data_IF_347342536469
#
_entry.id   IF_347342536469
#
_cell.length_a   1.000
_cell.length_b   1.000
_cell.length_c   1.000
_cell.angle_alpha   90.00
_cell.angle_beta   90.00
_cell.angle_gamma   90.00
#
_symmetry.space_group_name_H-M   'P 1'
#
loop_
_entity.id
_entity.type
_entity.pdbx_description
1 polymer ?
#
# COMPACT_ATOMS: atom_id res chain seq x y z
N UNK A 1 -8.93 7.72 8.56
CA UNK A 1 -9.31 8.54 7.63
C UNK A 1 -10.23 7.33 6.47
N UNK A 2 -10.13 6.04 6.64
CA UNK A 2 -11.36 4.99 6.09
C UNK A 2 -12.98 5.64 6.58
N UNK A 3 -12.99 5.70 8.16
CA UNK A 3 -13.67 6.16 8.80
C UNK A 3 -14.46 7.53 8.39
N UNK A 4 -13.23 8.63 8.11
CA UNK A 4 -13.74 9.73 7.51
C UNK A 4 -14.37 10.09 6.20
N UNK A 5 -14.79 9.32 5.43
CA UNK A 5 -14.97 9.76 4.51
C UNK A 5 -14.49 10.07 3.17
N UNK A 6 -13.37 9.91 3.42
CA UNK A 6 -12.00 10.10 2.10
C UNK A 6 -11.58 9.33 1.86
N UNK A 7 -11.34 9.39 0.72
CA UNK A 7 -10.72 8.28 -0.11
C UNK A 7 -9.47 7.97 0.07
N UNK A 8 -8.98 6.13 0.02
CA UNK A 8 -8.08 5.67 0.64
C UNK A 8 -7.74 4.28 -0.23
N UNK A 9 -6.88 4.12 -0.39
CA UNK A 9 -6.42 3.39 -1.64
C UNK A 9 -5.04 2.95 -0.55
N UNK A 10 -5.09 1.03 -0.27
CA UNK A 10 -4.24 0.78 0.40
C UNK A 10 -4.07 -0.79 -0.18
N UNK A 11 -2.42 -1.26 -0.74
CA UNK A 11 -1.63 -1.37 -1.47
C UNK A 11 -0.98 -1.99 -0.64
N UNK A 12 -1.10 -3.70 -0.19
CA UNK A 12 -0.34 -4.75 0.61
C UNK A 12 0.07 -6.07 0.03
N UNK A 13 1.24 -6.63 0.49
CA UNK A 13 1.67 -7.66 0.06
C UNK A 13 0.92 -8.67 0.58
N UNK A 14 0.53 -9.85 -0.55
CA UNK A 14 0.18 -11.14 -0.06
C UNK A 14 0.21 -11.77 1.19
N UNK A 15 1.34 -11.74 1.69
CA UNK A 15 1.73 -11.73 3.29
C UNK A 15 1.27 -11.58 4.56
N UNK A 16 0.90 -9.61 4.19
CA UNK A 16 0.72 -8.68 4.46
C UNK A 16 -0.95 -9.13 4.79
N UNK A 17 -1.70 -9.48 3.70
CA UNK A 17 -3.03 -9.47 3.61
C UNK A 17 -3.30 -10.77 4.28
N UNK A 18 -3.03 -12.13 4.10
CA UNK A 18 -3.10 -13.07 4.66
C UNK A 18 -3.03 -13.15 6.27
N UNK A 19 -2.04 -13.03 7.16
CA UNK A 19 -2.20 -12.03 8.28
C UNK A 19 -2.79 -11.38 8.70
N UNK A 20 -3.28 -9.89 8.33
CA UNK A 20 -4.58 -9.46 8.73
C UNK A 20 -6.25 -9.62 8.06
N UNK A 21 -6.31 -10.82 7.57
CA UNK A 21 -7.54 -11.81 7.85
C UNK A 21 -7.04 -12.87 8.27
N UNK A 22 -6.49 -13.38 9.09
CA UNK A 22 -6.17 -14.23 10.00
C UNK A 22 -6.85 -13.53 11.61
N UNK A 23 -5.69 -12.37 11.72
CA UNK A 23 -5.88 -11.70 12.32
C UNK A 23 -6.87 -10.88 12.78
N UNK A 24 -7.39 -10.69 12.33
CA UNK A 24 -8.86 -9.21 12.29
C UNK A 24 -10.03 -10.03 11.10
N UNK A 25 -10.16 -10.68 10.75
CA UNK A 25 -10.97 -11.20 9.47
C UNK A 25 -12.48 -10.36 9.54
N UNK A 26 -13.59 -10.43 10.64
CA UNK A 26 -14.46 -9.53 10.22
C UNK A 26 -14.58 -8.01 10.18
N UNK A 27 -13.25 -7.75 11.28
CA UNK A 27 -13.24 -5.82 11.01
C UNK A 27 -12.47 -5.72 9.97
N UNK A 28 -11.95 -6.47 8.97
CA UNK A 28 -11.16 -6.44 7.39
C UNK A 28 -11.98 -6.36 6.80
N UNK A 29 -12.91 -7.51 6.71
CA UNK A 29 -14.03 -7.33 5.72
C UNK A 29 -15.08 -5.91 6.20
N UNK A 30 -15.30 -5.47 6.99
CA UNK A 30 -16.42 -4.28 7.51
C UNK A 30 -15.35 -3.30 6.77
N UNK A 31 -13.85 -3.09 7.01
CA UNK A 31 -13.29 -1.94 6.38
C UNK A 31 -13.19 -1.94 4.82
N UNK A 32 -12.69 -3.15 4.25
CA UNK A 32 -12.39 -2.91 2.56
C UNK A 32 -14.22 -2.85 2.04
N UNK A 33 -15.30 -3.04 2.95
CA UNK A 33 -16.73 -2.91 2.27
C UNK A 33 -17.11 -1.60 2.24
N UNK A 34 -16.06 -0.64 2.46
CA UNK A 34 -16.45 1.12 2.65
C UNK A 34 -16.12 1.59 1.35
N UNK A 35 -17.04 2.70 0.55
CA UNK A 35 -17.01 3.13 -0.93
C UNK A 35 -16.16 4.14 -0.64
N UNK A 36 -15.33 4.40 -0.17
CA UNK A 36 -14.46 4.81 0.26
C UNK A 36 -12.92 4.53 -0.08
N UNK A 37 -12.58 3.14 0.20
CA UNK A 37 -11.74 2.07 0.31
C UNK A 37 -11.72 1.43 -0.67
N UNK A 38 -10.35 1.34 -1.61
CA UNK A 38 -10.05 0.58 -2.69
C UNK A 38 -9.11 -0.40 -1.68
N UNK A 39 -9.02 -1.43 -1.46
CA UNK A 39 -8.00 -2.42 -0.77
C UNK A 39 -7.71 -2.96 -2.07
N UNK A 40 -6.08 -3.40 -2.36
CA UNK A 40 -5.32 -3.98 -3.50
C UNK A 40 -4.34 -4.66 -2.99
N UNK A 41 -4.56 -5.79 -3.11
CA UNK A 41 -2.72 -7.12 -3.46
C UNK A 41 -2.03 -6.77 -3.84
N UNK A 42 -0.82 -7.16 -3.71
CA UNK A 42 0.46 -6.38 -4.68
C UNK A 42 0.85 -7.60 -5.34
N UNK A 43 0.55 -8.30 -6.60
CA UNK A 43 0.66 -9.30 -7.42
C UNK A 43 2.24 -9.90 -7.15
N UNK A 44 2.79 -10.17 -7.10
CA UNK A 44 3.90 -10.35 -7.23
C UNK A 44 4.20 -11.63 -7.78
N UNK A 45 4.89 -11.73 -9.03
CA UNK A 45 5.68 -12.60 -9.49
C UNK A 45 6.66 -12.80 -9.31
N UNK A 46 7.03 -13.03 -8.04
CA UNK A 46 8.41 -13.20 -7.32
C UNK A 46 10.12 -12.78 -6.79
N UNK A 47 9.81 -11.41 -7.85
CA UNK A 47 11.10 -10.50 -7.56
C UNK A 47 10.77 -9.12 -7.33
N UNK A 48 9.74 -8.39 -6.90
CA UNK A 48 9.68 -7.02 -6.80
C UNK A 48 9.08 -6.56 -5.61
N UNK A 49 10.10 -6.53 -4.77
CA UNK A 49 10.01 -5.49 -3.26
C UNK A 49 9.81 -4.25 -3.60
N UNK A 50 8.38 -3.82 -3.35
CA UNK A 50 7.74 -2.48 -3.58
C UNK A 50 8.47 -1.68 -2.49
N UNK A 51 8.72 -0.36 -2.20
CA UNK A 51 8.92 0.39 -0.88
C UNK A 51 7.94 0.74 -0.16
N UNK A 52 7.79 0.69 0.82
CA UNK A 52 6.47 1.32 1.90
C UNK A 52 6.37 2.75 1.80
N UNK A 53 5.28 2.92 1.37
CA UNK A 53 4.71 4.71 1.01
C UNK A 53 3.44 5.21 1.87
N UNK A 54 3.32 6.35 2.29
CA UNK A 54 2.10 7.15 2.24
C UNK A 54 2.44 8.24 1.59
N UNK A 55 1.11 8.41 0.86
CA UNK A 55 0.78 9.84 0.23
C UNK A 55 -0.35 9.70 0.60
N UNK A 56 -0.27 11.52 1.23
CA UNK A 56 -1.34 12.59 1.37
C UNK A 56 -1.38 13.37 0.74
N UNK A 57 -2.32 14.51 1.15
CA UNK A 57 -2.46 15.69 0.37
C UNK A 57 -1.80 17.11 0.82
N UNK A 58 -1.24 16.49 1.94
CA UNK A 58 0.08 17.49 2.90
C UNK A 58 1.68 16.63 2.76
N UNK A 59 1.52 15.94 2.63
CA UNK A 59 3.02 15.01 3.03
C UNK A 59 3.06 13.83 2.18
N UNK A 60 4.22 13.52 1.89
CA UNK A 60 4.43 11.95 1.72
C UNK A 60 5.57 11.23 2.60
N UNK A 61 5.21 10.38 2.85
CA UNK A 61 6.30 9.22 3.83
C UNK A 61 7.06 8.10 2.38
N UNK A 62 8.18 7.78 2.30
CA UNK A 62 8.89 6.35 1.88
C UNK A 62 9.57 6.18 2.76
N UNK A 63 9.90 4.33 3.44
CA UNK A 63 10.69 3.79 3.18
C UNK A 63 11.41 3.05 1.83
N UNK A 64 12.72 2.97 1.88
CA UNK A 64 13.62 2.75 0.44
C UNK A 64 14.34 1.57 1.06
N UNK A 65 14.77 0.70 0.61
CA UNK A 65 15.84 -0.44 0.60
C UNK A 65 17.16 0.29 0.93
N UNK A 66 17.92 -0.19 1.41
CA UNK A 66 19.45 0.24 1.23
C UNK A 66 20.32 -0.43 0.18
N UNK A 67 21.27 -0.38 -0.03
CA UNK A 67 21.88 -1.10 -1.14
C UNK A 67 22.49 -2.90 -0.57
N UNK A 68 21.96 -3.16 0.56
CA UNK A 68 21.71 -4.80 0.56
C UNK A 68 19.97 -5.24 0.37
N UNK A 69 19.61 -4.73 -0.18
CA UNK A 69 17.84 -4.76 -0.09
C UNK A 69 17.00 -4.79 1.25
N UNK A 70 17.29 -4.42 1.98
CA UNK A 70 16.94 -4.43 3.29
C UNK A 70 16.48 -3.00 3.44
N UNK A 71 15.19 -2.57 4.83
CA UNK A 71 14.73 -1.50 5.34
C UNK A 71 15.76 -1.37 6.44
N UNK A 72 16.38 -0.20 6.14
CA UNK A 72 17.42 0.57 7.43
C UNK A 72 16.77 1.28 8.65
N UNK A 73 15.71 1.34 8.21
CA UNK A 73 14.62 2.07 9.21
C UNK A 73 14.41 3.36 9.27
N UNK A 74 15.38 4.21 7.85
CA UNK A 74 15.45 5.42 7.59
C UNK A 74 14.29 6.07 6.28
N UNK A 75 13.64 6.42 6.76
CA UNK A 75 12.36 6.94 6.27
C UNK A 75 12.62 8.75 5.34
N UNK A 76 11.92 8.61 4.63
CA UNK A 76 12.50 10.03 3.73
C UNK A 76 10.95 11.04 3.89
N UNK A 77 10.45 12.41 4.77
CA UNK A 77 8.92 12.57 4.60
C UNK A 77 9.47 14.23 4.03
N UNK A 78 8.51 14.34 2.69
CA UNK A 78 8.20 15.61 1.91
C UNK A 78 7.18 15.72 2.19
N UNK A 79 7.13 17.56 2.50
CA UNK A 79 6.11 18.09 2.30
C UNK A 79 6.25 19.14 0.16
N UNK A 80 7.47 18.48 -0.48
CA UNK A 80 7.20 19.46 -1.44
C UNK A 80 6.69 18.40 -2.92
N UNK A 81 5.77 19.31 -3.78
CA UNK A 81 5.16 18.95 -4.73
C UNK A 81 5.68 18.05 -5.51
N UNK A 82 6.77 18.37 -6.00
CA UNK A 82 7.93 17.34 -6.64
C UNK A 82 8.45 16.04 -6.54
N UNK A 83 8.30 15.77 -4.76
CA UNK A 83 8.77 14.37 -4.63
C UNK A 83 6.94 13.84 -4.61
N UNK A 84 5.78 14.75 -3.98
CA UNK A 84 4.51 14.25 -4.35
C UNK A 84 4.28 13.59 -5.32
N UNK A 85 5.16 14.18 -6.58
CA UNK A 85 4.78 13.63 -7.85
C UNK A 85 5.15 12.54 -8.64
N UNK A 86 6.54 12.67 -7.61
CA UNK A 86 6.97 11.16 -8.07
C UNK A 86 6.65 9.90 -7.38
N UNK A 87 6.53 10.61 -5.86
CA UNK A 87 5.80 9.33 -5.35
C UNK A 87 4.61 8.48 -6.02
N UNK A 88 3.82 9.36 -6.74
CA UNK A 88 2.20 9.04 -6.94
C UNK A 88 2.55 8.47 -8.59
N UNK A 89 3.49 8.58 -8.94
CA UNK A 89 3.92 7.79 -10.02
C UNK A 89 4.42 6.62 -9.61
N UNK A 90 5.28 6.20 -8.84
CA UNK A 90 5.77 5.05 -7.99
C UNK A 90 4.35 4.25 -7.75
N UNK A 91 3.23 4.44 -7.11
CA UNK A 91 2.38 4.36 -6.52
C UNK A 91 1.44 3.77 -7.71
N UNK A 92 1.52 4.59 -8.87
CA UNK A 92 0.53 4.23 -10.22
C UNK A 92 1.22 3.26 -10.58
N UNK A 93 2.71 2.94 -10.82
CA UNK A 93 3.70 1.61 -11.21
C UNK A 93 3.61 0.42 -10.31
N UNK A 94 2.86 0.55 -8.99
CA UNK A 94 3.08 -0.47 -7.97
C UNK A 94 1.53 -0.98 -8.35
N UNK A 95 0.16 -0.01 -8.23
CA UNK A 95 -1.14 -0.25 -8.59
C UNK A 95 -1.46 -1.18 -9.89
N UNK A 96 -0.72 -0.96 -10.90
CA UNK A 96 -0.76 -1.59 -11.81
C UNK A 96 -0.16 -3.37 -12.27
N UNK A 97 0.16 -3.53 -11.18
CA UNK A 97 0.64 -4.99 -10.98
C UNK A 97 -0.08 -5.56 -9.24
N UNK A 98 -1.28 -4.58 -9.02
CA UNK A 98 -2.25 -4.81 -7.91
C UNK A 98 -3.05 -5.45 -8.30
N UNK A 99 -4.05 -6.38 -7.69
CA UNK A 99 -5.40 -6.81 -7.93
C UNK A 99 -6.43 -6.46 -6.95
N UNK A 100 -7.60 -5.89 -7.03
CA UNK A 100 -8.11 -6.17 -6.27
C UNK A 100 -8.52 -7.40 -5.35
N UNK A 101 -9.06 -6.98 -3.33
CA UNK A 101 -8.49 -8.30 -3.17
C UNK A 101 -9.92 -9.30 -3.26
N UNK A 102 -11.00 -9.12 -3.97
CA UNK A 102 -12.01 -10.17 -4.30
C UNK A 102 -11.57 -11.30 -5.43
N UNK A 103 -10.43 -11.12 -6.15
CA UNK A 103 -9.84 -11.43 -7.08
C UNK A 103 -8.09 -11.98 -6.60
N UNK A 104 -8.30 -11.60 -5.32
CA UNK A 104 -6.75 -12.09 -4.48
C UNK A 104 -7.37 -13.98 -4.05
N UNK A 105 -6.62 -15.15 -5.11
CA UNK A 105 -6.66 -16.03 -4.19
C UNK A 105 -5.13 -16.74 -3.66
N UNK A 106 -5.31 -16.81 -2.53
CA UNK A 106 -4.35 -17.28 -1.12
C UNK A 106 -3.93 -18.83 -1.68
N UNK A 107 -2.74 -18.68 -1.95
CA UNK A 107 -2.24 -20.01 -2.50
C UNK A 107 -1.40 -21.03 -0.93
#
# INVERSE_FOLDING_TARGET
MGESGKDMTMIVTPKVFDRMKGEYGARLEKFIGKENVTFLVYNEKGKSIAPSMLITDVFTYTYLFNNDGVYDNKMLISFDDMTKSWTKELYKHIKKSSVPVEQYESK
#
